data_IF_847904375594
#
_entry.id   IF_847904375594
#
_cell.length_a   1.000
_cell.length_b   1.000
_cell.length_c   1.000
_cell.angle_alpha   90.00
_cell.angle_beta   90.00
_cell.angle_gamma   90.00
#
_symmetry.space_group_name_H-M   'P 1'
#
loop_
_entity.id
_entity.type
_entity.pdbx_description
1 polymer ?
#
# COMPACT_ATOMS: atom_id res chain seq x y z
N UNK A 1 4.27 18.14 -5.38
CA UNK A 1 3.12 18.57 -5.57
C UNK A 1 2.15 17.90 -4.76
N UNK A 2 2.84 17.67 -3.62
CA UNK A 2 2.08 16.86 -2.58
C UNK A 2 2.22 18.19 -1.19
N UNK A 3 3.26 18.72 -1.32
CA UNK A 3 3.14 19.84 0.23
C UNK A 3 2.06 20.81 0.15
N UNK A 4 1.13 21.34 -1.05
CA UNK A 4 -0.13 22.32 -0.73
C UNK A 4 -1.14 21.71 -0.68
N UNK A 5 -0.76 20.19 -0.18
CA UNK A 5 -2.47 19.12 -0.10
C UNK A 5 -2.32 18.77 1.83
N UNK A 6 -1.02 18.94 2.42
CA UNK A 6 -0.80 18.62 3.21
C UNK A 6 -0.28 16.85 3.23
N UNK A 7 0.15 16.15 2.48
CA UNK A 7 0.39 15.23 2.19
C UNK A 7 1.59 15.03 2.60
N UNK A 8 1.96 13.48 3.07
CA UNK A 8 3.34 13.35 3.47
C UNK A 8 4.11 12.88 2.66
N UNK A 9 5.66 13.20 2.87
CA UNK A 9 6.39 13.22 1.25
C UNK A 9 6.35 11.67 1.48
N UNK A 10 6.61 11.49 -0.36
CA UNK A 10 6.69 10.34 -0.57
C UNK A 10 7.99 9.47 -0.19
N UNK A 11 7.11 8.14 0.02
CA UNK A 11 8.81 7.19 0.77
C UNK A 11 8.35 5.52 -0.67
N UNK A 12 9.57 5.44 -0.86
CA UNK A 12 9.37 4.21 -1.43
C UNK A 12 10.61 3.14 -0.99
N UNK A 13 10.68 1.96 -0.41
CA UNK A 13 11.43 1.01 0.12
C UNK A 13 12.22 0.28 -1.49
N UNK A 14 11.71 0.32 -2.89
CA UNK A 14 12.77 0.03 -3.92
C UNK A 14 13.66 1.15 -4.03
N UNK A 15 15.18 1.05 -4.55
CA UNK A 15 16.39 1.31 -4.52
C UNK A 15 17.16 2.20 -3.55
N UNK A 16 17.55 2.89 -4.12
CA UNK A 16 18.22 4.35 -3.01
C UNK A 16 17.62 4.90 -2.26
N UNK A 17 16.00 4.61 -2.92
CA UNK A 17 14.96 5.50 -1.48
C UNK A 17 14.84 4.31 -0.25
N UNK A 18 15.40 3.00 0.05
CA UNK A 18 15.07 2.43 0.95
C UNK A 18 16.82 3.17 1.96
N UNK A 19 17.38 4.09 1.34
CA UNK A 19 18.36 4.51 2.26
C UNK A 19 17.82 5.80 2.95
N UNK A 20 16.57 6.62 2.79
CA UNK A 20 15.77 7.50 3.30
C UNK A 20 15.21 7.22 4.82
N UNK A 21 15.61 5.46 5.04
CA UNK A 21 14.51 5.33 6.06
C UNK A 21 13.10 5.20 5.83
N UNK A 22 12.41 4.22 7.05
CA UNK A 22 11.21 4.39 7.18
C UNK A 22 10.09 5.66 7.04
N UNK A 23 9.17 5.33 6.30
CA UNK A 23 8.27 6.79 6.73
C UNK A 23 7.66 6.86 7.81
N UNK A 24 7.70 7.81 8.41
CA UNK A 24 6.76 8.22 9.94
C UNK A 24 5.04 7.50 9.24
N UNK A 25 4.88 6.98 9.91
CA UNK A 25 3.15 6.56 9.90
C UNK A 25 2.53 5.79 11.09
N UNK A 26 0.97 6.76 11.59
CA UNK A 26 0.64 6.40 12.47
C UNK A 26 -0.04 4.56 12.46
N UNK A 27 0.02 4.01 11.09
CA UNK A 27 -0.99 3.19 11.09
C UNK A 27 -2.32 2.90 11.12
N UNK A 28 -2.99 4.35 11.21
CA UNK A 28 -4.53 4.23 11.19
C UNK A 28 -5.39 4.40 10.03
N UNK A 29 -4.64 4.93 8.77
CA UNK A 29 -4.80 4.31 7.75
C UNK A 29 -4.20 4.71 6.59
N UNK A 30 -4.33 3.43 5.47
CA UNK A 30 -3.79 3.27 4.58
C UNK A 30 -5.24 3.22 3.13
N UNK A 31 -4.59 3.34 2.11
CA UNK A 31 -5.62 3.11 1.33
C UNK A 31 -4.30 2.26 0.21
N UNK A 32 -4.70 1.14 -0.21
CA UNK A 32 -3.87 -0.05 -0.70
C UNK A 32 -4.53 -0.37 -2.21
N UNK A 33 -3.65 -0.60 -3.01
CA UNK A 33 -3.84 -1.21 -4.17
C UNK A 33 -3.96 -2.51 -4.07
N UNK A 34 -4.46 -3.95 -4.02
CA UNK A 34 -4.55 -5.10 -4.00
C UNK A 34 -3.32 -5.78 -5.10
N UNK A 35 -2.57 -6.23 -4.26
CA UNK A 35 -1.10 -6.92 -5.31
C UNK A 35 -1.83 -7.89 -6.63
N UNK A 36 -3.11 -8.39 -6.35
CA UNK A 36 -3.42 -9.35 -7.54
C UNK A 36 -5.05 -8.76 -7.44
N UNK A 37 -5.45 -9.42 -8.65
CA UNK A 37 -6.51 -9.20 -9.31
C UNK A 37 -7.99 -9.84 -8.58
N UNK A 38 -7.64 -10.79 -7.42
CA UNK A 38 -8.28 -11.93 -6.62
C UNK A 38 -8.41 -10.55 -5.56
N UNK A 39 -9.87 -10.40 -5.07
CA UNK A 39 -10.60 -9.68 -4.14
C UNK A 39 -10.36 -10.69 -3.25
N UNK A 40 -10.60 -11.86 -3.22
CA UNK A 40 -10.50 -12.75 -1.49
C UNK A 40 -9.10 -12.92 -1.43
N UNK A 41 -8.38 -13.48 -2.24
CA UNK A 41 -6.84 -13.38 -1.62
C UNK A 41 -6.23 -12.15 -1.53
N UNK A 42 -6.66 -10.87 -1.80
CA UNK A 42 -6.51 -9.19 -1.52
C UNK A 42 -6.81 -8.94 -0.32
N UNK A 43 -8.33 -9.66 0.29
CA UNK A 43 -8.80 -9.07 1.55
C UNK A 43 -7.72 -9.94 2.40
N UNK A 44 -8.05 -11.25 2.56
CA UNK A 44 -6.86 -12.18 2.93
C UNK A 44 -5.55 -11.53 3.66
N UNK A 45 -4.95 -11.33 2.87
CA UNK A 45 -3.74 -10.84 3.27
C UNK A 45 -3.43 -9.70 3.51
N UNK A 46 -3.99 -9.05 3.28
CA UNK A 46 -4.37 -7.03 4.41
C UNK A 46 -5.21 -7.70 5.52
N UNK A 47 -6.05 -8.21 5.96
CA UNK A 47 -6.18 -8.70 7.11
C UNK A 47 -5.31 -9.11 7.82
N UNK A 48 -4.42 -9.57 7.68
CA UNK A 48 -3.62 -10.35 8.00
C UNK A 48 -2.81 -9.37 9.11
N UNK A 49 -2.75 -7.85 8.27
CA UNK A 49 -1.79 -6.73 8.47
C UNK A 49 -2.65 -5.83 9.02
N UNK A 50 -4.22 -5.53 9.06
CA UNK A 50 -4.77 -4.64 9.55
C UNK A 50 -5.99 -5.14 10.26
N UNK A 51 -6.76 -4.26 11.28
CA UNK A 51 -8.15 -4.98 12.01
C UNK A 51 -9.00 -4.68 11.04
N UNK A 52 -9.15 -3.69 10.29
CA UNK A 52 -9.94 -3.18 9.87
C UNK A 52 -9.86 -3.31 8.01
N UNK A 53 -10.64 -4.07 6.82
CA UNK A 53 -10.01 -4.06 5.79
C UNK A 53 -11.65 -3.93 4.74
N UNK A 54 -11.61 -2.23 4.42
CA UNK A 54 -12.69 -2.19 3.97
C UNK A 54 -12.53 -2.36 1.99
N UNK A 55 -13.20 -3.03 0.97
CA UNK A 55 -13.35 -3.03 -0.37
C UNK A 55 -14.08 -1.79 -0.82
N UNK A 56 -12.85 -0.61 -1.13
CA UNK A 56 -13.83 1.02 -1.12
C UNK A 56 -14.28 0.46 -3.12
N UNK A 57 -13.53 0.13 -3.65
CA UNK A 57 -13.62 -0.10 -5.03
C UNK A 57 -12.96 -1.07 -5.89
N UNK A 58 -13.17 -1.07 -7.55
CA UNK A 58 -11.98 -1.98 -8.40
C UNK A 58 -11.86 -0.82 -9.41
N UNK A 59 -10.30 -0.42 -9.81
CA UNK A 59 -10.49 0.23 -10.24
C UNK A 59 -10.26 -0.24 -12.12
N UNK A 60 -10.80 0.01 -13.10
CA UNK A 60 -10.87 -0.74 -14.38
C UNK A 60 -10.75 0.15 -15.07
N UNK A 61 -9.85 0.67 -16.69
CA UNK A 61 -9.40 1.11 -17.57
C UNK A 61 -9.44 0.82 -18.90
N UNK A 62 -10.14 0.89 -20.32
CA UNK A 62 -9.59 0.14 -21.46
C UNK A 62 -8.17 -0.01 -21.90
N UNK A 63 -7.27 1.34 -21.41
CA UNK A 63 -5.89 1.55 -21.69
C UNK A 63 -5.27 0.99 -20.97
N UNK A 64 -5.50 0.41 -19.66
CA UNK A 64 -4.40 0.13 -18.73
C UNK A 64 -3.84 -1.52 -18.94
N UNK A 65 -2.52 -1.77 -18.97
CA UNK A 65 -2.06 -2.73 -19.15
C UNK A 65 -3.34 -3.79 -18.23
N UNK A 66 -3.25 -5.04 -18.52
CA UNK A 66 -4.31 -5.83 -18.23
C UNK A 66 -4.31 -6.32 -17.43
N UNK A 67 -2.64 -6.76 -16.71
CA UNK A 67 -1.78 -7.26 -15.15
C UNK A 67 -2.41 -5.95 -14.22
N UNK A 68 -2.09 -4.68 -14.66
CA UNK A 68 -2.55 -3.23 -13.46
C UNK A 68 -4.32 -2.82 -13.75
N UNK A 69 -5.12 -3.59 -14.48
CA UNK A 69 -6.54 -3.68 -14.55
C UNK A 69 -7.17 -4.44 -13.36
N UNK A 70 -8.27 -3.81 -12.93
CA UNK A 70 -9.38 -5.18 -12.68
C UNK A 70 -8.49 -4.68 -11.04
N UNK A 71 -7.72 -4.21 -10.73
CA UNK A 71 -7.07 -4.02 -8.91
C UNK A 71 -8.27 -3.54 -8.17
N UNK A 72 -8.53 -4.06 -7.35
CA UNK A 72 -9.39 -3.83 -6.12
C UNK A 72 -8.89 -2.76 -5.28
N UNK A 73 -9.17 -1.86 -4.99
CA UNK A 73 -8.96 -0.92 -3.86
C UNK A 73 -8.99 -1.18 -2.38
N UNK A 74 -8.64 -0.73 -1.67
CA UNK A 74 -8.84 -0.93 -0.19
C UNK A 74 -8.37 0.16 0.60
N UNK A 75 -9.22 0.59 1.67
CA UNK A 75 -9.09 1.43 3.18
C UNK A 75 -9.00 0.38 4.18
N UNK A 76 -7.76 0.47 4.32
CA UNK A 76 -7.28 -0.49 5.67
C UNK A 76 -7.17 0.35 6.72
N UNK A 77 -7.40 0.12 8.05
CA UNK A 77 -7.40 1.05 9.09
C UNK A 77 -6.47 0.13 10.32
N UNK A 78 -5.90 0.66 11.34
CA UNK A 78 -5.18 -0.07 12.65
C UNK A 78 -4.26 -0.95 12.14
N UNK A 79 -3.28 -0.69 11.58
CA UNK A 79 -2.06 -1.81 11.19
C UNK A 79 -1.26 -2.39 12.49
N UNK A 80 -1.33 -3.43 12.73
CA UNK A 80 -0.54 -4.11 13.73
C UNK A 80 0.53 -3.83 13.29
N UNK A 81 1.38 -3.33 12.29
CA UNK A 81 3.23 -3.25 12.53
C UNK A 81 2.94 -1.72 12.10
N UNK A 82 4.85 -1.52 12.42
CA UNK A 82 5.27 -0.19 11.92
C UNK A 82 6.28 -0.06 11.15
N UNK A 83 6.28 0.90 10.09
CA UNK A 83 7.53 0.67 9.11
C UNK A 83 8.54 0.37 9.45
N UNK A 84 9.28 0.81 10.59
CA UNK A 84 10.65 0.40 11.28
C UNK A 84 10.32 -0.88 11.95
N UNK A 85 9.22 -1.64 12.07
CA UNK A 85 9.33 -3.30 12.30
C UNK A 85 9.75 -4.09 10.82
N UNK A 86 8.76 -3.47 9.35
CA UNK A 86 9.18 -3.88 8.45
C UNK A 86 10.28 -3.34 7.43
N UNK A 87 10.70 -2.02 7.60
CA UNK A 87 11.99 -1.63 6.96
C UNK A 87 13.01 -2.52 6.11
N UNK A 88 13.36 -3.28 7.04
CA UNK A 88 14.46 -4.10 6.86
C UNK A 88 14.22 -4.93 5.66
N UNK A 89 12.97 -6.04 5.64
CA UNK A 89 12.87 -6.76 4.90
C UNK A 89 11.84 -5.89 3.45
N UNK A 90 11.88 -5.03 3.61
CA UNK A 90 11.11 -4.68 2.33
C UNK A 90 12.23 -3.99 0.98
N UNK A 91 13.74 -4.37 1.48
CA UNK A 91 14.84 -3.76 0.87
C UNK A 91 14.66 -4.69 -0.38
N UNK A 92 14.20 -3.97 -1.40
CA UNK A 92 13.95 -4.26 -2.85
C UNK A 92 15.04 -3.91 -3.68
N UNK A 93 16.00 -4.70 -4.15
CA UNK A 93 16.64 -4.30 -5.77
C UNK A 93 15.86 -5.00 -6.88
N UNK A 94 15.58 -4.27 -7.80
CA UNK A 94 15.35 -4.88 -8.97
C UNK A 94 15.40 -3.64 -9.67
#
# INVERSE_FOLDING_TARGET
MGAKYGLPKASCAHNNYWLWGPPQWSGEVAIIFGEVQDLPRSMDDLARRFDEVEHAGTFTHDYCMPYENNRPIFICRRANFTFQQIWANEKHYD
#
